data_IF_438558648843
#
_entry.id   IF_438558648843
#
_cell.length_a   1.000
_cell.length_b   1.000
_cell.length_c   1.000
_cell.angle_alpha   90.00
_cell.angle_beta   90.00
_cell.angle_gamma   90.00
#
_symmetry.space_group_name_H-M   'P 1'
#
loop_
_entity.id
_entity.type
_entity.pdbx_description
1 polymer ?
#
# COMPACT_ATOMS: atom_id res chain seq x y z
N UNK A 1 -16.61 -10.80 -37.06
CA UNK A 1 -17.63 -10.23 -36.72
C UNK A 1 -17.16 -9.82 -35.29
N UNK A 2 -17.56 -8.51 -35.23
CA UNK A 2 -17.52 -8.11 -33.93
C UNK A 2 -18.75 -8.47 -32.91
N UNK A 3 -18.48 -9.27 -32.13
CA UNK A 3 -19.37 -8.88 -30.41
C UNK A 3 -18.91 -8.21 -29.81
N UNK A 4 -19.33 -6.88 -29.94
CA UNK A 4 -19.78 -6.21 -28.74
C UNK A 4 -20.26 -7.03 -27.29
N UNK A 5 -19.76 -7.88 -26.29
CA UNK A 5 -19.98 -8.47 -25.69
C UNK A 5 -20.79 -7.66 -24.43
N UNK A 6 -21.44 -6.89 -24.67
CA UNK A 6 -21.96 -6.12 -23.58
C UNK A 6 -22.42 -7.40 -22.33
N UNK A 7 -22.12 -6.67 -21.07
CA UNK A 7 -22.42 -7.38 -20.13
C UNK A 7 -24.08 -7.39 -19.74
N UNK A 8 -24.45 -8.68 -20.02
CA UNK A 8 -25.90 -8.89 -19.54
C UNK A 8 -26.15 -9.49 -18.11
N UNK A 9 -26.90 -9.96 -17.10
CA UNK A 9 -27.43 -10.41 -16.32
C UNK A 9 -26.77 -12.21 -16.21
N UNK A 10 -26.84 -12.70 -16.94
CA UNK A 10 -26.94 -14.32 -16.83
C UNK A 10 -24.63 -14.09 -16.94
N UNK A 11 -24.04 -13.01 -17.89
CA UNK A 11 -22.73 -13.49 -18.15
C UNK A 11 -22.23 -13.12 -16.53
N UNK A 12 -22.86 -11.85 -15.51
CA UNK A 12 -22.71 -11.47 -14.63
C UNK A 12 -22.47 -11.97 -13.45
N UNK A 13 -24.32 -13.06 -13.48
CA UNK A 13 -24.51 -14.35 -12.53
C UNK A 13 -23.43 -15.10 -12.51
N UNK A 14 -22.84 -15.27 -13.71
CA UNK A 14 -21.37 -16.41 -13.91
C UNK A 14 -20.45 -15.89 -14.12
N UNK A 15 -20.11 -14.78 -12.55
CA UNK A 15 -19.04 -14.05 -12.55
C UNK A 15 -17.98 -13.32 -13.75
N UNK A 16 -18.47 -13.25 -14.90
CA UNK A 16 -17.81 -12.81 -15.94
C UNK A 16 -18.89 -12.11 -16.60
N UNK A 17 -17.65 -11.22 -17.34
CA UNK A 17 -18.25 -9.71 -17.97
C UNK A 17 -16.91 -9.12 -18.99
N UNK A 18 -17.48 -8.93 -20.32
CA UNK A 18 -16.64 -9.19 -21.16
C UNK A 18 -16.05 -10.34 -21.49
N UNK A 19 -15.74 -11.16 -21.08
CA UNK A 19 -15.14 -12.66 -21.15
C UNK A 19 -14.14 -12.67 -19.46
N UNK A 20 -14.14 -11.43 -18.46
CA UNK A 20 -13.24 -11.24 -17.78
C UNK A 20 -13.76 -11.77 -16.55
N UNK A 21 -13.25 -12.60 -15.21
CA UNK A 21 -13.79 -13.14 -14.32
C UNK A 21 -13.97 -11.68 -13.55
N UNK A 22 -15.20 -11.74 -12.62
CA UNK A 22 -15.56 -10.43 -11.77
C UNK A 22 -15.51 -11.17 -10.75
N UNK A 23 -15.28 -10.75 -9.60
CA UNK A 23 -15.35 -11.29 -8.45
C UNK A 23 -16.52 -10.97 -7.65
N UNK A 24 -17.44 -12.00 -7.61
CA UNK A 24 -18.83 -12.14 -7.21
C UNK A 24 -19.12 -11.75 -5.53
N UNK A 25 -18.11 -11.18 -5.13
CA UNK A 25 -18.36 -10.78 -3.60
C UNK A 25 -18.29 -9.30 -3.88
N UNK A 26 -18.18 -8.82 -4.91
CA UNK A 26 -17.56 -7.56 -4.97
C UNK A 26 -19.46 -6.86 -5.35
N UNK A 27 -20.01 -7.72 -5.73
CA UNK A 27 -21.78 -7.27 -6.10
C UNK A 27 -22.25 -8.42 -5.66
N UNK A 28 -22.08 -8.30 -4.16
CA UNK A 28 -23.19 -9.26 -3.47
C UNK A 28 -24.86 -8.86 -3.69
N UNK A 29 -25.43 -10.04 -4.47
CA UNK A 29 -26.59 -10.01 -5.78
C UNK A 29 -27.52 -10.29 -4.39
N UNK A 30 -27.87 -9.52 -2.84
CA UNK A 30 -28.99 -9.62 -2.17
C UNK A 30 -29.90 -8.53 -1.71
N UNK A 31 -28.56 -7.69 -1.23
CA UNK A 31 -29.23 -6.19 -0.98
C UNK A 31 -28.81 -5.03 -1.98
N UNK A 32 -29.83 -4.37 -2.87
CA UNK A 32 -29.69 -3.36 -3.25
C UNK A 32 -29.10 -2.77 -2.55
N UNK A 33 -28.34 -1.91 -1.76
CA UNK A 33 -28.18 -0.90 -0.76
C UNK A 33 -28.29 -0.12 -2.04
N UNK A 34 -29.80 0.79 -1.85
CA UNK A 34 -29.98 2.48 -2.38
C UNK A 34 -28.84 3.03 -1.69
N UNK A 35 -27.87 3.01 -2.32
CA UNK A 35 -26.97 4.24 -2.01
C UNK A 35 -27.10 5.64 -2.37
N UNK A 36 -27.69 6.05 -1.67
CA UNK A 36 -28.13 7.80 -1.78
C UNK A 36 -26.99 8.10 -2.74
N UNK A 37 -27.87 9.17 -3.90
CA UNK A 37 -26.83 9.99 -4.47
C UNK A 37 -25.49 10.59 -3.92
N UNK A 38 -26.37 11.31 -2.72
CA UNK A 38 -25.02 11.81 -2.00
C UNK A 38 -24.07 10.94 -2.00
N UNK A 39 -24.07 9.85 -1.14
CA UNK A 39 -22.83 9.02 -1.11
C UNK A 39 -22.14 8.94 -2.10
N UNK A 40 -22.75 8.36 -3.15
CA UNK A 40 -21.55 8.33 -4.43
C UNK A 40 -21.25 9.46 -4.38
N UNK A 41 -21.60 10.12 -4.85
CA UNK A 41 -20.72 11.70 -5.03
C UNK A 41 -19.63 11.92 -3.92
N UNK A 42 -20.12 12.05 -2.68
CA UNK A 42 -19.32 11.95 -1.84
C UNK A 42 -17.69 11.03 -2.08
N UNK A 43 -18.15 9.52 -1.83
CA UNK A 43 -17.80 8.42 -2.73
C UNK A 43 -16.25 8.67 -3.70
N UNK A 44 -17.15 9.56 -4.15
CA UNK A 44 -15.96 9.71 -6.03
C UNK A 44 -15.37 10.64 -5.72
N UNK A 45 -16.32 12.00 -4.69
CA UNK A 45 -14.97 12.58 -4.57
C UNK A 45 -13.76 12.30 -3.50
N UNK A 46 -13.98 11.49 -2.53
CA UNK A 46 -13.30 10.73 -1.49
C UNK A 46 -12.05 10.03 -2.52
N UNK A 47 -12.32 9.03 -3.57
CA UNK A 47 -11.84 8.17 -3.83
C UNK A 47 -10.80 8.98 -5.30
N UNK A 48 -11.51 10.05 -5.27
CA UNK A 48 -11.21 10.12 -7.00
C UNK A 48 -10.00 11.28 -6.71
N UNK A 49 -9.88 12.17 -5.47
CA UNK A 49 -9.30 13.44 -5.63
C UNK A 49 -8.59 13.80 -3.70
N UNK A 50 -9.27 12.90 -2.62
CA UNK A 50 -8.65 13.24 -1.62
C UNK A 50 -7.60 12.20 -1.19
N UNK A 51 -7.85 11.27 -1.84
CA UNK A 51 -6.89 9.85 -1.45
C UNK A 51 -5.88 10.31 -1.68
N UNK A 52 -5.80 10.51 -3.37
CA UNK A 52 -4.39 10.55 -4.31
C UNK A 52 -3.59 11.93 -3.97
N UNK A 53 -4.71 13.15 -3.56
CA UNK A 53 -3.97 13.99 -2.99
C UNK A 53 -3.01 14.19 -1.51
N UNK A 54 -3.53 13.03 -0.82
CA UNK A 54 -3.08 12.73 0.68
C UNK A 54 -1.70 11.98 -0.26
N UNK A 55 -2.29 10.82 -1.00
CA UNK A 55 -0.57 9.75 -1.45
C UNK A 55 0.25 10.61 -2.30
N UNK A 56 -0.18 12.09 -2.93
CA UNK A 56 1.14 12.16 -3.57
C UNK A 56 1.92 13.29 -2.63
N UNK A 57 1.52 14.26 -1.47
CA UNK A 57 1.80 14.54 -0.60
C UNK A 57 2.84 13.57 0.19
N UNK A 58 2.32 12.15 0.66
CA UNK A 58 3.31 11.27 1.43
C UNK A 58 3.90 11.06 0.59
N UNK A 59 4.46 10.59 -0.73
CA UNK A 59 5.51 10.37 -1.38
C UNK A 59 6.29 11.79 -1.64
N UNK A 60 5.83 13.07 -1.93
CA UNK A 60 7.00 13.53 -0.91
C UNK A 60 7.46 13.93 0.01
N UNK A 61 6.73 13.70 1.15
CA UNK A 61 7.01 13.49 2.12
C UNK A 61 7.97 12.61 2.86
N UNK A 62 7.48 11.33 2.63
CA UNK A 62 8.11 9.87 2.76
C UNK A 62 9.77 9.97 2.02
N UNK A 63 9.58 10.84 0.26
CA UNK A 63 10.84 10.82 -0.26
C UNK A 63 12.01 11.56 0.20
N UNK A 64 11.44 12.46 0.26
CA UNK A 64 12.18 13.65 1.46
C UNK A 64 13.20 13.17 2.60
N UNK A 65 12.42 12.42 3.04
CA UNK A 65 12.83 11.62 4.32
C UNK A 65 13.74 10.95 3.78
N UNK A 66 13.37 10.04 3.11
CA UNK A 66 14.23 8.85 2.61
C UNK A 66 15.56 9.62 2.22
N UNK A 67 15.75 10.73 1.40
CA UNK A 67 17.08 11.56 0.62
C UNK A 67 17.84 11.70 2.24
N UNK A 68 16.86 12.39 3.11
CA UNK A 68 17.88 13.07 4.19
C UNK A 68 18.42 12.23 4.82
N UNK A 69 17.81 11.15 5.28
CA UNK A 69 18.38 9.52 6.11
C UNK A 69 19.80 9.14 5.14
N UNK A 70 19.10 8.86 3.96
CA UNK A 70 20.10 8.27 3.43
C UNK A 70 21.31 8.88 3.12
N UNK A 71 21.64 10.21 3.81
CA UNK A 71 23.31 11.06 3.84
C UNK A 71 24.20 9.98 4.89
N UNK A 72 25.36 9.60 3.94
CA UNK A 72 26.52 9.50 5.07
C UNK A 72 26.75 9.83 6.12
N UNK A 73 26.88 11.13 6.35
CA UNK A 73 26.87 11.67 7.53
C UNK A 73 25.87 12.02 8.80
N UNK A 74 24.17 11.40 8.17
CA UNK A 74 23.47 10.96 9.47
C UNK A 74 23.06 9.38 9.44
N UNK A 75 24.30 8.25 9.16
CA UNK A 75 24.20 7.03 9.39
C UNK A 75 24.26 6.55 10.91
N UNK A 76 22.73 6.06 11.59
CA UNK A 76 22.96 5.74 12.90
C UNK A 76 21.71 4.67 12.97
N UNK A 77 21.71 3.64 13.63
CA UNK A 77 20.61 2.64 13.88
C UNK A 77 19.31 3.50 13.78
N UNK A 78 19.42 4.21 14.27
CA UNK A 78 17.57 4.65 14.65
C UNK A 78 17.15 5.49 13.22
N UNK A 79 18.12 6.44 12.54
CA UNK A 79 18.41 7.05 10.99
C UNK A 79 17.96 5.97 10.03
N UNK A 80 18.98 4.56 10.06
CA UNK A 80 18.48 3.51 9.24
C UNK A 80 17.07 2.60 9.58
N UNK A 81 16.32 2.96 10.68
CA UNK A 81 14.68 2.56 10.67
C UNK A 81 13.87 3.58 10.16
N UNK A 82 14.38 4.74 10.09
CA UNK A 82 13.55 5.92 9.89
C UNK A 82 13.67 5.68 7.88
N UNK A 83 14.82 5.31 7.98
CA UNK A 83 15.13 5.27 6.20
C UNK A 83 14.44 4.60 5.82
N UNK A 84 14.15 2.96 6.27
CA UNK A 84 13.33 1.53 6.14
C UNK A 84 12.05 2.27 6.10
N UNK A 85 11.64 2.88 6.79
CA UNK A 85 9.87 3.27 7.43
C UNK A 85 9.31 4.67 6.21
N UNK A 86 10.50 5.19 5.97
CA UNK A 86 10.06 6.15 4.69
C UNK A 86 10.02 5.50 3.50
N UNK A 87 10.82 4.60 3.38
CA UNK A 87 10.97 3.40 1.88
C UNK A 87 9.51 2.72 2.24
N UNK A 88 9.10 1.92 3.04
CA UNK A 88 7.99 1.20 3.22
C UNK A 88 6.84 1.93 2.73
N UNK A 89 7.22 3.20 3.59
CA UNK A 89 5.59 4.36 3.37
C UNK A 89 5.54 4.76 1.77
N UNK A 90 6.55 4.96 0.90
CA UNK A 90 6.38 5.12 -0.32
C UNK A 90 5.95 3.90 -1.15
N UNK A 91 6.01 2.65 -0.47
CA UNK A 91 5.62 1.70 -1.36
C UNK A 91 4.28 1.40 -1.11
N UNK A 92 3.85 1.63 0.02
CA UNK A 92 2.62 1.72 0.54
C UNK A 92 1.96 2.65 -0.20
N UNK A 93 2.06 4.02 -0.42
CA UNK A 93 1.56 4.51 -1.36
C UNK A 93 1.80 4.83 -2.71
N UNK A 94 2.60 4.43 -3.40
CA UNK A 94 2.66 4.03 -4.56
C UNK A 94 1.81 2.89 -4.83
N UNK A 95 1.89 1.90 -4.27
CA UNK A 95 0.38 0.90 -4.60
C UNK A 95 -1.12 1.11 -4.43
N UNK A 96 -0.90 1.88 -3.85
CA UNK A 96 -2.59 2.27 -3.44
C UNK A 96 -2.68 3.33 -4.56
N UNK A 97 -1.89 4.26 -4.76
CA UNK A 97 -1.72 5.34 -6.38
C UNK A 97 -2.31 4.28 -7.11
N UNK A 98 -1.43 3.03 -7.73
CA UNK A 98 -1.55 2.90 -8.34
C UNK A 98 -3.18 2.35 -9.17
N UNK A 99 -3.70 1.38 -7.60
CA UNK A 99 -4.63 0.75 -7.96
C UNK A 99 -6.22 1.67 -7.65
N UNK A 100 -5.94 3.35 -7.11
CA UNK A 100 -7.04 3.84 -7.51
C UNK A 100 -6.56 4.51 -8.90
N UNK A 101 -5.88 4.48 -9.31
CA UNK A 101 -5.30 5.25 -11.00
C UNK A 101 -6.29 4.03 -11.93
N UNK A 102 -5.95 2.35 -11.43
CA UNK A 102 -6.34 1.66 -12.16
C UNK A 102 -8.26 1.70 -11.75
N UNK A 103 -8.31 1.66 -10.81
CA UNK A 103 -9.57 2.03 -10.55
C UNK A 103 -10.37 3.15 -11.18
N UNK A 104 -10.07 4.39 -11.25
CA UNK A 104 -10.68 5.19 -12.00
C UNK A 104 -10.77 4.90 -13.55
N UNK A 105 -9.70 4.82 -14.06
CA UNK A 105 -9.32 4.48 -15.36
C UNK A 105 -10.25 2.66 -15.89
N UNK A 106 -10.65 2.14 -15.46
CA UNK A 106 -11.62 0.95 -15.55
C UNK A 106 -13.15 1.06 -15.93
N UNK A 107 -13.48 2.43 -15.41
CA UNK A 107 -14.85 3.03 -15.84
C UNK A 107 -14.86 3.27 -17.64
N UNK A 108 -13.34 3.24 -17.92
CA UNK A 108 -13.67 4.28 -19.20
C UNK A 108 -12.94 3.45 -20.28
N UNK A 109 -12.00 2.25 -19.79
CA UNK A 109 -11.56 0.68 -20.83
C UNK A 109 -11.61 -0.26 -20.54
N UNK A 110 -12.25 -1.10 -21.06
CA UNK A 110 -12.14 -2.33 -20.89
C UNK A 110 -11.13 -3.13 -20.75
N UNK A 111 -9.86 -2.89 -21.43
CA UNK A 111 -8.32 -3.34 -21.47
C UNK A 111 -7.93 -3.24 -19.81
N UNK A 112 -8.14 -2.08 -19.34
CA UNK A 112 -7.76 -1.33 -17.61
C UNK A 112 -8.36 -2.37 -16.89
N UNK A 113 -9.68 -2.88 -17.14
CA UNK A 113 -10.41 -3.77 -16.36
C UNK A 113 -9.94 -5.27 -16.19
N UNK A 114 -9.02 -5.53 -17.49
CA UNK A 114 -8.21 -6.89 -17.59
C UNK A 114 -6.80 -6.88 -16.60
N UNK A 115 -6.13 -5.30 -16.85
CA UNK A 115 -4.93 -5.38 -15.59
C UNK A 115 -5.47 -4.79 -14.72
N UNK A 116 -6.66 -4.43 -14.23
CA UNK A 116 -7.06 -4.31 -12.54
C UNK A 116 -7.09 -5.85 -12.30
N UNK A 117 -7.89 -6.74 -12.66
CA UNK A 117 -8.08 -7.93 -11.96
C UNK A 117 -6.85 -9.05 -12.51
N UNK A 118 -6.15 -8.44 -12.77
CA UNK A 118 -4.34 -9.23 -12.87
C UNK A 118 -3.96 -8.59 -11.53
N UNK A 119 -3.92 -7.31 -11.66
CA UNK A 119 -2.73 -6.97 -10.65
C UNK A 119 -3.03 -7.04 -9.55
N UNK A 120 -4.60 -6.42 -9.32
CA UNK A 120 -5.20 -6.09 -8.40
C UNK A 120 -4.88 -7.68 -7.04
N UNK A 121 -4.57 -8.84 -7.22
CA UNK A 121 -4.44 -9.58 -6.44
C UNK A 121 -3.26 -10.10 -5.97
N UNK A 122 -2.05 -9.50 -6.48
CA UNK A 122 -0.62 -9.05 -6.79
C UNK A 122 -0.38 -7.56 -5.31
N UNK A 123 -1.24 -6.43 -6.20
CA UNK A 123 -0.71 -5.46 -5.23
C UNK A 123 -1.20 -5.63 -4.14
N UNK A 124 -2.82 -5.82 -4.02
CA UNK A 124 -3.51 -6.06 -2.35
C UNK A 124 -2.46 -6.42 -1.53
N UNK A 125 -2.08 -8.11 -1.68
CA UNK A 125 -1.21 -8.53 -0.50
C UNK A 125 0.41 -7.89 -0.43
N UNK A 126 0.81 -7.21 -1.35
CA UNK A 126 2.01 -6.37 -1.32
C UNK A 126 1.62 -5.27 -0.30
N UNK A 127 0.66 -4.62 -0.66
CA UNK A 127 0.18 -2.90 0.17
C UNK A 127 0.09 -3.63 1.47
N UNK A 128 -0.63 -4.72 1.74
CA UNK A 128 -0.79 -5.12 3.35
C UNK A 128 0.69 -5.49 3.77
N UNK A 129 1.05 -6.36 3.02
CA UNK A 129 2.60 -6.76 3.91
C UNK A 129 3.39 -5.32 3.99
N UNK A 130 4.09 -4.86 3.16
CA UNK A 130 4.36 -3.34 3.14
C UNK A 130 3.76 -2.58 4.20
N UNK A 131 2.45 -2.57 4.46
CA UNK A 131 2.00 -1.70 5.50
C UNK A 131 2.37 -2.23 6.95
N UNK A 132 2.10 -3.91 6.97
CA UNK A 132 2.40 -4.28 8.44
C UNK A 132 3.79 -4.43 8.57
N UNK A 133 4.91 -4.17 7.44
CA UNK A 133 6.06 -4.15 7.97
C UNK A 133 6.30 -2.69 8.04
N UNK A 134 6.01 -1.54 7.87
CA UNK A 134 5.94 -0.64 8.52
C UNK A 134 5.11 0.09 9.54
N UNK A 135 4.84 -0.71 10.13
CA UNK A 135 4.01 -1.00 11.71
C UNK A 135 5.37 -1.69 12.59
N UNK A 136 5.92 -2.89 11.81
CA UNK A 136 6.96 -3.33 12.69
C UNK A 136 8.03 -2.59 13.09
N UNK A 137 8.55 -2.42 11.73
CA UNK A 137 9.62 -1.14 12.26
C UNK A 137 9.89 0.17 12.51
N UNK A 138 8.26 0.56 12.73
CA UNK A 138 7.96 2.06 14.05
C UNK A 138 8.06 1.36 14.77
N UNK A 139 7.90 -0.11 15.12
CA UNK A 139 7.90 -0.54 16.99
C UNK A 139 9.31 -0.77 17.14
N UNK A 140 10.26 -0.87 16.11
CA UNK A 140 11.33 -1.74 16.39
C UNK A 140 12.35 -0.10 16.60
N UNK A 141 11.96 0.99 15.81
CA UNK A 141 12.56 2.26 15.73
C UNK A 141 12.39 2.67 17.20
N UNK A 142 10.73 2.98 17.75
CA UNK A 142 10.27 3.24 19.24
C UNK A 142 11.27 2.13 20.06
N UNK A 143 11.75 1.37 19.97
CA UNK A 143 12.12 0.46 21.41
C UNK A 143 14.18 0.62 20.95
N UNK A 144 14.32 1.16 19.38
CA UNK A 144 15.64 1.44 19.21
C UNK A 144 15.44 3.03 20.30
N UNK A 145 15.18 3.94 19.83
CA UNK A 145 14.66 5.49 20.71
C UNK A 145 14.69 5.19 22.12
N UNK A 146 13.84 3.98 23.10
CA UNK A 146 13.82 3.83 24.16
C UNK A 146 15.14 3.39 24.98
N UNK A 147 16.08 2.28 24.17
CA UNK A 147 17.28 1.71 24.22
C UNK A 147 18.11 3.00 24.26
N UNK A 148 18.25 4.07 23.38
CA UNK A 148 19.30 5.08 23.11
C UNK A 148 19.06 6.04 24.25
N UNK A 149 17.70 6.13 25.03
CA UNK A 149 17.52 7.29 25.83
C UNK A 149 17.51 7.00 27.55
N UNK A 150 17.12 5.51 27.17
CA UNK A 150 17.17 4.93 29.19
C UNK A 150 18.54 3.95 29.38
N UNK A 151 19.20 3.54 28.55
CA UNK A 151 20.44 2.56 28.93
C UNK A 151 21.49 3.32 28.87
N UNK A 152 22.32 2.21 29.61
CA UNK A 152 23.80 2.30 30.46
C UNK A 152 24.34 2.75 28.81
N UNK A 153 25.60 2.66 28.66
CA UNK A 153 26.31 3.23 27.21
C UNK A 153 26.97 1.99 26.73
N UNK A 154 27.07 0.77 27.81
CA UNK A 154 27.37 -0.11 27.55
C UNK A 154 26.51 -1.36 26.50
N UNK A 155 25.12 -0.91 26.98
CA UNK A 155 23.91 -1.64 26.49
C UNK A 155 23.67 -0.66 24.90
N UNK A 156 23.76 0.37 24.71
CA UNK A 156 23.41 0.98 23.70
C UNK A 156 24.45 0.51 22.60
N UNK A 157 26.11 0.49 22.66
CA UNK A 157 26.62 0.07 21.90
C UNK A 157 26.89 -1.28 21.40
N UNK A 158 26.20 -2.01 22.13
CA UNK A 158 25.63 -3.43 21.90
C UNK A 158 24.52 -3.79 21.55
N UNK A 159 23.30 -2.93 20.92
CA UNK A 159 22.20 -3.05 20.71
C UNK A 159 22.04 -1.69 19.61
N UNK A 160 22.38 -0.78 19.43
CA UNK A 160 22.61 0.65 18.89
C UNK A 160 23.19 0.65 17.50
N UNK A 161 23.41 -0.77 16.96
CA UNK A 161 24.29 -0.90 15.55
C UNK A 161 23.87 -0.71 14.77
N UNK A 162 24.09 -0.09 13.28
CA UNK A 162 23.70 -0.12 12.00
C UNK A 162 23.12 -1.64 11.22
N UNK A 163 24.10 -2.39 11.71
CA UNK A 163 24.09 -3.94 11.18
C UNK A 163 22.76 -4.74 11.68
N UNK A 164 22.75 -4.39 13.32
CA UNK A 164 21.49 -4.67 14.11
C UNK A 164 20.26 -4.40 13.21
N UNK A 165 20.18 -3.30 13.15
CA UNK A 165 18.98 -2.63 12.93
C UNK A 165 18.98 -3.16 11.39
N UNK A 166 19.95 -3.08 10.39
CA UNK A 166 19.44 -3.49 8.61
C UNK A 166 19.34 -4.97 9.12
N UNK A 167 19.59 -5.57 10.23
CA UNK A 167 19.28 -6.99 9.84
C UNK A 167 18.25 -7.42 10.15
N UNK A 168 17.76 -6.68 11.28
CA UNK A 168 16.14 -7.18 12.33
C UNK A 168 15.28 -6.08 10.71
N UNK A 169 15.40 -5.48 10.04
CA UNK A 169 14.63 -4.75 9.01
C UNK A 169 14.93 -6.08 7.61
N UNK A 170 15.66 -6.78 7.42
CA UNK A 170 15.70 -7.59 6.20
C UNK A 170 14.73 -9.09 6.92
N UNK A 171 15.22 -9.14 8.46
CA UNK A 171 14.61 -10.25 8.23
C UNK A 171 12.94 -10.37 8.88
N UNK A 172 12.70 -8.60 8.97
CA UNK A 172 10.88 -8.78 8.97
C UNK A 172 10.35 -8.86 7.71
N UNK A 173 11.60 -8.41 7.07
CA UNK A 173 10.35 -8.23 5.31
C UNK A 173 10.55 -9.69 4.79
N UNK A 174 11.46 -10.04 4.44
CA UNK A 174 11.30 -11.93 4.49
C UNK A 174 10.73 -12.87 5.35
N UNK A 175 10.42 -12.10 6.73
CA UNK A 175 9.49 -13.47 7.64
C UNK A 175 7.66 -12.77 7.29
N UNK A 176 7.29 -11.69 7.10
CA UNK A 176 6.02 -11.14 6.29
C UNK A 176 5.95 -11.85 4.99
N UNK A 177 6.99 -12.42 4.11
CA UNK A 177 6.91 -12.92 2.52
C UNK A 177 6.93 -14.20 2.40
N UNK A 178 7.24 -14.79 3.37
CA UNK A 178 6.92 -16.28 3.51
C UNK A 178 5.72 -16.73 4.35
#
# INVERSE_FOLDING_TARGET
>A
MNASVDCNNDTIAGGQCYGLSICGWCYDYGEARFVSREYEKFNSIVISLILPSIGFLGIIGNGLSAFTYSRKEMVSSLNMYLCALACSDIIINLTAFFLFFLESMRRRSESITYYFAVLSPIMFPLGLTAQTLSVFITVASAFDCLILVAASPKVRNKFCSVNTSMLVTVYLSFSLTD
#
